data_IF_547677495643
#
_entry.id   IF_547677495643
#
_cell.length_a   1.000
_cell.length_b   1.000
_cell.length_c   1.000
_cell.angle_alpha   90.00
_cell.angle_beta   90.00
_cell.angle_gamma   90.00
#
_symmetry.space_group_name_H-M   'P 1'
#
loop_
_entity.id
_entity.type
_entity.pdbx_description
1 polymer ?
#
# COMPACT_ATOMS: atom_id res chain seq x y z
N UNK A 1 -23.51 0.56 -20.53
CA UNK A 1 -22.97 1.34 -19.28
C UNK A 1 -22.44 -0.09 -18.60
N UNK A 2 -21.31 -0.23 -18.60
CA UNK A 2 -20.78 -1.18 -17.74
C UNK A 2 -19.92 -0.24 -16.68
N UNK A 3 -20.56 -0.94 -15.36
CA UNK A 3 -19.93 -0.54 -13.95
C UNK A 3 -18.67 -0.95 -14.15
N UNK A 4 -17.90 0.32 -13.72
CA UNK A 4 -16.29 0.25 -13.36
C UNK A 4 -16.48 -1.11 -11.61
N UNK A 5 -16.52 -1.33 -11.86
CA UNK A 5 -16.58 -2.89 -10.40
C UNK A 5 -15.64 -2.27 -9.53
N UNK A 6 -15.76 -1.55 -8.58
CA UNK A 6 -14.83 -1.01 -7.65
C UNK A 6 -15.23 -2.11 -6.64
N UNK A 7 -14.23 -2.87 -5.94
CA UNK A 7 -14.28 -3.92 -4.78
C UNK A 7 -13.40 -3.36 -3.65
N UNK A 8 -13.86 -3.50 -2.88
CA UNK A 8 -13.07 -2.99 -1.35
C UNK A 8 -12.40 -4.46 -1.52
N UNK A 9 -11.47 -4.12 -0.88
CA UNK A 9 -10.33 -5.36 -0.40
C UNK A 9 -9.35 -5.10 0.62
N UNK A 10 -8.54 -5.81 1.07
CA UNK A 10 -7.70 -5.68 2.08
C UNK A 10 -6.55 -5.66 1.33
N UNK A 11 -5.37 -4.66 1.40
CA UNK A 11 -4.06 -4.85 0.69
C UNK A 11 -3.00 -4.95 2.06
N UNK A 12 -2.12 -5.88 1.97
CA UNK A 12 -1.55 -6.21 2.76
C UNK A 12 0.37 -6.01 2.56
N UNK A 13 0.83 -4.82 3.11
CA UNK A 13 1.89 -4.21 2.69
C UNK A 13 2.72 -4.57 3.89
N UNK A 14 4.22 -4.62 3.20
CA UNK A 14 5.42 -4.98 4.37
C UNK A 14 6.66 -4.07 3.70
N UNK A 15 7.42 -3.24 4.69
CA UNK A 15 8.05 -2.31 4.60
C UNK A 15 9.47 -2.35 5.71
N UNK A 16 10.59 -2.00 5.04
CA UNK A 16 11.50 -1.76 5.88
C UNK A 16 11.64 -0.47 6.56
N UNK A 17 12.02 -0.18 8.03
CA UNK A 17 12.30 0.89 8.88
C UNK A 17 13.53 0.53 9.51
N UNK A 18 14.53 1.72 9.76
CA UNK A 18 15.13 1.86 10.87
C UNK A 18 14.62 2.62 12.31
N UNK A 19 13.05 2.95 11.89
CA UNK A 19 12.86 3.56 13.67
C UNK A 19 11.14 3.19 13.40
N UNK A 20 11.11 2.04 13.93
CA UNK A 20 9.67 1.32 14.52
C UNK A 20 8.65 1.87 15.82
N UNK A 21 9.43 3.13 16.05
CA UNK A 21 8.21 3.91 17.02
C UNK A 21 7.37 4.72 16.09
N UNK A 22 7.80 5.03 15.05
CA UNK A 22 7.02 5.56 14.09
C UNK A 22 5.63 4.64 13.78
N UNK A 23 5.86 3.42 13.75
CA UNK A 23 4.43 2.65 13.22
C UNK A 23 4.12 1.55 14.71
N UNK A 24 4.57 1.42 15.62
CA UNK A 24 4.25 1.18 17.18
C UNK A 24 2.47 1.58 17.57
N UNK A 25 1.70 2.08 16.85
CA UNK A 25 0.35 3.15 17.34
C UNK A 25 -0.19 3.21 16.12
N UNK A 26 0.15 2.09 15.47
CA UNK A 26 -1.19 1.74 14.12
C UNK A 26 -1.63 0.81 13.99
N UNK A 27 -3.09 1.28 14.11
CA UNK A 27 -3.85 -0.07 14.39
C UNK A 27 -3.71 -0.94 13.36
N UNK A 28 -3.61 -0.58 12.15
CA UNK A 28 -3.08 -1.33 11.04
C UNK A 28 -1.99 -2.10 10.79
N UNK A 29 -1.23 -2.30 11.93
CA UNK A 29 0.12 -3.12 11.63
C UNK A 29 -0.64 -4.09 12.58
N UNK A 30 0.10 -5.36 11.43
CA UNK A 30 -0.14 -7.09 11.85
C UNK A 30 1.01 -7.34 12.18
N UNK A 31 2.43 -6.86 11.62
CA UNK A 31 3.42 -7.83 12.27
C UNK A 31 4.82 -6.49 12.19
N UNK A 32 5.96 -7.06 13.43
CA UNK A 32 7.10 -6.05 13.42
C UNK A 32 7.87 -7.38 13.68
N UNK A 33 8.84 -7.38 12.41
CA UNK A 33 9.97 -8.25 13.00
C UNK A 33 11.72 -8.08 12.81
N UNK A 34 12.34 -7.73 13.51
CA UNK A 34 13.25 -7.23 13.56
C UNK A 34 14.61 -7.92 12.04
N UNK A 35 15.23 -7.31 11.66
CA UNK A 35 15.62 -7.13 10.15
C UNK A 35 17.19 -6.57 10.27
N UNK A 36 17.77 -7.59 9.33
CA UNK A 36 19.45 -6.59 8.95
C UNK A 36 19.09 -6.64 7.12
N UNK A 37 19.14 -5.39 6.68
CA UNK A 37 19.21 -5.37 5.15
C UNK A 37 20.91 -5.32 4.62
N UNK A 38 21.30 -5.45 2.87
CA UNK A 38 22.20 -4.55 2.67
C UNK A 38 21.75 -3.71 1.87
N UNK A 39 22.66 -2.64 2.25
CA UNK A 39 22.12 -1.30 1.15
C UNK A 39 23.67 -0.74 0.36
N UNK A 40 23.77 -0.92 -0.79
CA UNK A 40 25.16 -0.55 -0.88
C UNK A 40 26.56 -0.88 -0.34
N UNK A 41 26.40 -2.06 0.25
CA UNK A 41 27.61 -2.90 0.91
C UNK A 41 27.07 -2.74 2.21
N UNK A 42 26.66 -2.03 2.69
CA UNK A 42 26.42 -1.59 3.91
C UNK A 42 25.67 -2.34 4.87
N UNK A 43 25.61 -3.18 5.67
CA UNK A 43 24.67 -3.56 6.82
C UNK A 43 23.86 -3.13 7.72
N UNK A 44 22.27 -2.71 7.52
CA UNK A 44 21.26 -1.51 8.19
C UNK A 44 20.72 -2.83 8.69
N UNK A 45 20.80 -2.61 10.41
CA UNK A 45 19.65 -3.42 11.30
C UNK A 45 18.48 -2.13 11.17
N UNK A 46 17.51 -3.16 11.31
CA UNK A 46 16.20 -2.47 11.18
C UNK A 46 14.80 -3.53 11.70
N UNK A 47 13.67 -3.33 11.28
CA UNK A 47 12.65 -3.85 10.91
C UNK A 47 11.59 -4.11 10.14
N UNK A 48 11.25 -5.15 10.04
CA UNK A 48 9.85 -5.06 8.59
C UNK A 48 8.74 -5.04 9.55
N UNK A 49 8.16 -4.35 8.64
CA UNK A 49 6.45 -3.99 9.06
C UNK A 49 5.85 -4.09 8.18
N UNK A 50 4.73 -5.12 8.60
CA UNK A 50 3.50 -5.37 8.23
C UNK A 50 2.40 -5.07 7.99
N UNK A 51 1.61 -4.57 7.51
CA UNK A 51 0.60 -3.31 7.64
C UNK A 51 -0.76 -4.12 6.85
N UNK A 52 -1.93 -4.14 7.39
CA UNK A 52 -3.28 -4.22 6.53
C UNK A 52 -4.17 -3.40 6.55
N UNK A 53 -4.40 -2.38 4.98
CA UNK A 53 -4.87 -1.47 5.04
C UNK A 53 -6.63 -1.97 4.06
N UNK A 54 -7.30 -1.89 4.08
CA UNK A 54 -8.62 -1.30 3.77
C UNK A 54 -8.55 -0.74 1.89
N UNK A 55 -8.46 -1.12 1.44
CA UNK A 55 -8.39 -0.27 0.30
C UNK A 55 -9.39 -0.55 -1.21
N UNK A 56 -9.89 0.30 -2.16
CA UNK A 56 -10.72 0.39 -2.86
C UNK A 56 -9.80 0.10 -4.55
N UNK A 57 -9.72 -1.46 -4.79
CA UNK A 57 -9.38 -1.43 -5.45
C UNK A 57 -10.37 -0.61 -7.03
N UNK A 58 -10.08 0.06 -7.84
CA UNK A 58 -10.57 0.06 -9.28
C UNK A 58 -9.99 0.11 -10.60
N UNK A 59 -10.53 -1.42 -11.34
CA UNK A 59 -10.08 -1.06 -12.50
C UNK A 59 -10.31 0.12 -13.86
N UNK A 60 -9.41 0.47 -13.89
CA UNK A 60 -9.60 1.59 -15.26
C UNK A 60 -9.14 0.65 -16.37
N UNK A 61 -10.07 0.33 -16.97
CA UNK A 61 -10.50 -0.01 -18.44
C UNK A 61 -9.21 1.07 -19.68
N UNK A 62 -8.20 0.39 -20.68
CA UNK A 62 -7.33 0.92 -21.44
C UNK A 62 -8.07 2.05 -22.09
N UNK A 63 -9.35 2.15 -22.28
CA UNK A 63 -9.72 2.83 -23.13
C UNK A 63 -10.23 4.12 -22.59
N UNK A 64 -10.69 3.82 -20.81
CA UNK A 64 -10.61 5.10 -20.09
C UNK A 64 -9.31 5.60 -19.63
N UNK A 65 -8.13 5.00 -19.64
CA UNK A 65 -7.01 5.45 -19.33
C UNK A 65 -6.29 6.99 -20.75
N UNK A 66 -6.99 5.81 -21.66
CA UNK A 66 -6.23 6.61 -23.33
C UNK A 66 -6.81 7.79 -23.68
N UNK A 67 -8.33 7.89 -23.98
CA UNK A 67 -8.82 8.91 -23.70
C UNK A 67 -9.28 10.25 -22.66
N UNK A 68 -8.71 9.99 -21.80
CA UNK A 68 -8.82 11.24 -20.24
C UNK A 68 -10.68 11.22 -20.42
N UNK A 69 -11.09 10.87 -20.13
CA UNK A 69 -12.68 10.64 -20.20
C UNK A 69 -12.14 10.80 -18.27
N UNK A 70 -12.39 11.76 -17.90
CA UNK A 70 -12.64 12.95 -16.64
C UNK A 70 -13.20 12.01 -15.75
N UNK A 71 -12.05 12.40 -14.55
CA UNK A 71 -12.30 12.37 -12.96
C UNK A 71 -14.02 13.22 -12.61
N UNK A 72 -15.12 12.34 -12.96
CA UNK A 72 -16.13 12.48 -12.69
C UNK A 72 -16.87 11.48 -11.17
N UNK A 73 -15.96 10.85 -11.14
CA UNK A 73 -16.19 9.67 -9.69
C UNK A 73 -15.08 10.07 -8.56
N UNK A 74 -14.63 10.42 -8.40
CA UNK A 74 -13.40 9.88 -7.58
C UNK A 74 -14.90 11.18 -6.17
N UNK A 75 -15.48 10.38 -5.17
CA UNK A 75 -16.01 11.01 -4.15
C UNK A 75 -14.46 11.55 -3.08
N UNK A 76 -14.72 12.78 -3.01
CA UNK A 76 -13.92 13.44 -1.70
C UNK A 76 -14.94 13.00 -0.60
#
# INVERSE_FOLDING_TARGET
MENTIEKGTTRRNTFFCTNKDRFSQMDEVVEISPREIDVFGRKISGWLITMEVSTIDKHIALEESLNGEIMFHDPE
#
